data_IF_406196943434
#
_entry.id   IF_406196943434
#
_cell.length_a   1.000
_cell.length_b   1.000
_cell.length_c   1.000
_cell.angle_alpha   90.00
_cell.angle_beta   90.00
_cell.angle_gamma   90.00
#
_symmetry.space_group_name_H-M   'P 1'
#
loop_
_entity.id
_entity.type
_entity.pdbx_description
1 polymer ?
#
# COMPACT_ATOMS: atom_id res chain seq x y z
N UNK A 1 -13.67 6.68 -8.97
CA UNK A 1 -13.17 5.12 -9.49
C UNK A 1 -12.68 5.67 -10.97
N UNK A 2 -12.74 5.59 -11.72
CA UNK A 2 -12.41 6.17 -13.36
C UNK A 2 -11.41 7.08 -13.67
N UNK A 3 -11.40 8.04 -12.58
CA UNK A 3 -10.63 8.97 -12.92
C UNK A 3 -8.73 8.71 -12.59
N UNK A 4 -9.00 7.98 -11.35
CA UNK A 4 -7.55 6.84 -10.41
C UNK A 4 -7.34 6.18 -11.71
N UNK A 5 -7.96 5.31 -12.73
CA UNK A 5 -7.35 4.60 -13.42
C UNK A 5 -6.98 5.55 -14.64
N UNK A 6 -7.90 6.30 -15.48
CA UNK A 6 -7.01 7.01 -16.64
C UNK A 6 -5.86 7.89 -15.89
N UNK A 7 -5.82 8.03 -14.37
CA UNK A 7 -4.61 8.95 -14.22
C UNK A 7 -3.43 7.62 -14.18
N UNK A 8 -3.80 6.68 -13.57
CA UNK A 8 -2.44 5.91 -13.78
C UNK A 8 -2.06 5.36 -15.39
N UNK A 9 -3.15 5.38 -16.36
CA UNK A 9 -2.91 4.84 -17.24
C UNK A 9 -1.78 5.96 -18.27
N UNK A 10 -2.04 7.04 -17.88
CA UNK A 10 -1.08 8.44 -18.01
C UNK A 10 0.36 8.50 -17.47
N UNK A 11 0.47 7.92 -16.14
CA UNK A 11 1.84 7.92 -15.79
C UNK A 11 2.01 6.81 -16.49
N UNK A 12 1.60 5.32 -16.65
CA UNK A 12 1.88 4.42 -17.37
C UNK A 12 2.82 4.76 -18.38
N UNK A 13 1.77 5.21 -19.42
CA UNK A 13 2.38 5.80 -20.72
C UNK A 13 3.43 6.86 -20.61
N UNK A 14 3.40 7.69 -19.87
CA UNK A 14 4.60 8.53 -19.75
C UNK A 14 6.10 7.87 -19.31
N UNK A 15 6.10 6.80 -18.46
CA UNK A 15 7.15 6.14 -18.41
C UNK A 15 7.90 5.29 -19.18
N UNK A 16 6.60 4.70 -20.22
CA UNK A 16 7.38 3.77 -20.56
C UNK A 16 7.57 5.53 -21.96
N UNK A 17 7.47 5.92 -22.32
CA UNK A 17 7.81 6.85 -23.30
C UNK A 17 9.53 7.54 -22.68
N UNK A 18 9.66 7.79 -21.53
CA UNK A 18 10.79 8.19 -21.08
C UNK A 18 11.67 7.05 -21.41
N UNK A 19 11.40 5.79 -20.80
CA UNK A 19 12.07 4.75 -21.15
C UNK A 19 12.81 4.44 -22.51
N UNK A 20 11.94 4.21 -23.32
CA UNK A 20 12.05 4.43 -24.71
C UNK A 20 13.20 5.21 -25.38
N UNK A 21 12.63 6.82 -25.24
CA UNK A 21 14.07 7.60 -25.01
C UNK A 21 15.37 7.69 -24.76
N UNK A 22 15.19 6.91 -23.38
CA UNK A 22 16.52 6.53 -23.01
C UNK A 22 17.22 5.23 -23.34
N UNK A 23 16.65 3.95 -23.48
CA UNK A 23 16.91 2.66 -23.66
C UNK A 23 18.19 2.23 -24.85
N UNK A 24 18.31 3.25 -25.18
CA UNK A 24 20.07 3.72 -26.60
C UNK A 24 20.97 3.52 -25.81
N UNK A 25 21.02 4.51 -24.97
CA UNK A 25 22.10 4.93 -23.96
C UNK A 25 22.20 4.23 -23.02
N UNK A 26 21.53 3.71 -22.43
CA UNK A 26 21.30 2.89 -20.98
C UNK A 26 21.95 1.57 -20.41
N UNK A 27 22.88 2.17 -19.46
CA UNK A 27 23.87 1.05 -18.93
C UNK A 27 23.53 -0.02 -18.00
N UNK A 28 22.71 1.02 -16.97
CA UNK A 28 22.06 0.25 -16.22
C UNK A 28 20.75 0.37 -15.58
N UNK A 29 20.05 -0.52 -14.97
CA UNK A 29 18.91 -0.72 -14.66
C UNK A 29 18.78 0.91 -13.50
N UNK A 30 19.31 1.44 -12.92
CA UNK A 30 19.39 2.03 -11.50
C UNK A 30 19.52 3.54 -12.54
N UNK A 31 19.30 3.81 -13.40
CA UNK A 31 19.56 4.70 -14.33
C UNK A 31 17.84 5.58 -14.54
N UNK A 32 17.22 4.18 -14.89
CA UNK A 32 16.39 4.39 -15.09
C UNK A 32 15.31 4.00 -14.10
N UNK A 33 15.51 3.93 -12.74
CA UNK A 33 14.63 3.49 -11.34
C UNK A 33 13.99 4.30 -11.01
N UNK A 34 13.66 5.89 -11.30
CA UNK A 34 12.24 6.79 -11.31
C UNK A 34 11.47 5.85 -12.40
N UNK A 35 11.59 6.03 -13.70
CA UNK A 35 10.60 5.85 -14.18
C UNK A 35 10.17 4.18 -14.07
N UNK A 36 11.33 3.26 -13.85
CA UNK A 36 10.40 1.88 -13.50
C UNK A 36 9.74 2.18 -12.39
N UNK A 37 10.08 2.63 -11.44
CA UNK A 37 9.48 2.51 -10.68
C UNK A 37 7.58 3.37 -10.56
N UNK A 38 7.67 4.20 -11.29
CA UNK A 38 6.21 5.06 -12.05
C UNK A 38 5.75 3.99 -12.75
N UNK A 39 6.11 3.50 -13.82
CA UNK A 39 5.38 2.35 -14.60
C UNK A 39 4.91 0.98 -13.65
N UNK A 40 6.01 0.61 -12.99
CA UNK A 40 5.45 -0.45 -12.00
C UNK A 40 4.67 -0.32 -11.06
N UNK A 41 4.48 0.52 -10.37
CA UNK A 41 3.51 1.59 -9.92
C UNK A 41 2.43 1.76 -10.50
N UNK A 42 2.17 2.47 -11.50
CA UNK A 42 0.65 2.56 -12.27
C UNK A 42 0.64 1.40 -13.04
N UNK A 43 1.48 0.16 -13.72
CA UNK A 43 0.85 -0.83 -13.88
C UNK A 43 -0.20 -1.71 -12.77
N UNK A 44 0.68 -1.83 -11.24
CA UNK A 44 0.38 -2.50 -10.01
C UNK A 44 -1.18 -2.13 -10.31
N UNK A 45 -1.77 -0.77 -9.94
CA UNK A 45 -3.24 -0.02 -9.63
C UNK A 45 -3.86 -0.20 -11.03
N UNK A 46 -3.22 -0.38 -12.48
CA UNK A 46 -4.21 -0.33 -13.56
C UNK A 46 -4.53 -2.12 -13.39
N UNK A 47 -3.60 -3.27 -13.21
CA UNK A 47 -3.81 -4.24 -12.93
C UNK A 47 -4.99 -4.84 -11.60
N UNK A 48 -5.21 -3.82 -10.67
CA UNK A 48 -5.92 -3.98 -9.27
C UNK A 48 -7.45 -3.54 -10.15
N UNK A 49 -7.13 -2.79 -10.86
CA UNK A 49 -8.54 -2.20 -11.52
C UNK A 49 -9.41 -3.17 -12.51
N UNK A 50 -8.15 -3.57 -13.41
CA UNK A 50 -8.94 -4.55 -14.15
C UNK A 50 -9.40 -5.98 -13.86
N UNK A 51 -8.52 -6.14 -12.55
CA UNK A 51 -9.19 -7.20 -11.51
C UNK A 51 -10.87 -6.94 -11.39
N UNK A 52 -10.47 -5.77 -10.85
CA UNK A 52 -12.08 -5.67 -10.35
C UNK A 52 -13.23 -5.11 -11.55
N UNK A 53 -12.80 -5.45 -12.69
CA UNK A 53 -14.41 -5.55 -14.09
C UNK A 53 -13.69 -4.10 -14.47
N UNK A 54 -12.95 -3.46 -14.77
CA UNK A 54 -12.87 -2.25 -15.12
C UNK A 54 -12.15 -2.95 -16.49
N UNK A 55 -12.78 -2.59 -17.28
CA UNK A 55 -12.75 -2.43 -19.32
C UNK A 55 -11.89 -1.67 -19.56
N UNK A 56 -11.68 -0.25 -19.22
CA UNK A 56 -10.73 0.37 -19.94
C UNK A 56 -9.32 0.00 -19.30
N UNK A 57 -9.51 -0.06 -17.76
CA UNK A 57 -8.30 -0.94 -17.32
C UNK A 57 -7.48 -2.31 -17.92
N UNK A 58 -8.42 -3.05 -18.40
CA UNK A 58 -8.06 -4.33 -18.88
C UNK A 58 -7.05 -3.95 -20.43
N UNK A 59 -8.31 -3.31 -21.02
CA UNK A 59 -7.25 -2.85 -22.36
C UNK A 59 -6.15 -2.01 -22.46
N UNK A 60 -5.67 -1.23 -21.16
CA UNK A 60 -4.93 -0.55 -21.15
C UNK A 60 -3.68 -1.19 -20.50
N UNK A 61 -3.84 -2.54 -19.99
CA UNK A 61 -2.80 -3.24 -19.43
C UNK A 61 -2.33 -4.61 -20.29
N UNK A 62 -3.04 -4.61 -21.58
CA UNK A 62 -2.81 -5.34 -23.07
C UNK A 62 -1.91 -4.12 -23.25
N UNK A 63 -2.39 -2.71 -23.90
CA UNK A 63 -1.52 -1.75 -24.71
C UNK A 63 0.18 -1.55 -23.91
N UNK A 64 -0.16 -1.94 -22.43
CA UNK A 64 1.15 -1.79 -21.54
C UNK A 64 1.93 -2.53 -21.71
N UNK A 65 0.86 -4.24 -21.76
CA UNK A 65 1.94 -5.13 -22.31
C UNK A 65 2.79 -5.49 -23.72
N UNK A 66 1.86 -4.59 -24.70
CA UNK A 66 2.84 -4.91 -25.86
C UNK A 66 3.75 -3.35 -25.97
N UNK A 67 3.37 -2.64 -25.32
CA UNK A 67 4.65 -1.55 -25.26
C UNK A 67 5.88 -2.08 -24.38
N UNK A 68 5.71 -2.95 -23.77
CA UNK A 68 7.20 -3.80 -22.44
C UNK A 68 7.50 -4.11 -23.33
N UNK A 69 7.07 -5.33 -24.40
CA UNK A 69 7.30 -6.26 -25.61
C UNK A 69 8.26 -5.55 -26.27
N UNK A 70 8.42 -4.23 -26.74
CA UNK A 70 8.84 -3.32 -27.72
C UNK A 70 10.55 -2.74 -26.42
N UNK A 71 9.86 -2.64 -25.32
CA UNK A 71 11.01 -1.96 -24.59
C UNK A 71 12.09 -3.30 -24.46
N UNK A 72 11.55 -4.21 -24.03
CA UNK A 72 12.06 -5.82 -24.57
C UNK A 72 13.32 -5.88 -25.62
N UNK A 73 12.36 -5.62 -26.69
CA UNK A 73 13.14 -5.47 -28.09
C UNK A 73 14.43 -4.44 -27.81
N UNK A 74 14.28 -3.63 -27.51
CA UNK A 74 15.46 -2.66 -27.33
C UNK A 74 16.47 -2.37 -26.49
N UNK A 75 15.89 -3.45 -25.54
CA UNK A 75 17.14 -3.78 -24.38
C UNK A 75 18.19 -5.00 -24.75
N UNK A 76 17.40 -5.78 -25.52
CA UNK A 76 18.01 -6.76 -26.13
C UNK A 76 18.68 -6.38 -27.27
N UNK A 77 18.78 -5.42 -28.28
CA UNK A 77 19.09 -4.71 -29.64
C UNK A 77 20.26 -3.90 -29.31
N UNK A 78 19.76 -2.94 -28.14
CA UNK A 78 20.58 -1.62 -28.24
C UNK A 78 20.98 -1.34 -26.55
N UNK A 79 20.92 -1.93 -25.43
CA UNK A 79 21.28 -2.40 -24.25
C UNK A 79 22.34 -3.57 -24.22
N UNK A 80 22.99 -3.16 -23.26
CA UNK A 80 23.84 -3.98 -22.47
C UNK A 80 23.13 -5.56 -22.08
N UNK A 81 24.10 -6.80 -22.50
CA UNK A 81 23.76 -8.03 -22.25
C UNK A 81 23.38 -8.11 -20.63
N UNK A 82 21.71 -8.98 -20.53
CA UNK A 82 21.51 -8.52 -19.60
C UNK A 82 20.14 -8.02 -18.71
N UNK A 83 20.33 -6.50 -19.32
CA UNK A 83 19.56 -5.44 -18.88
C UNK A 83 18.10 -5.97 -18.65
N UNK A 84 17.81 -6.77 -19.86
CA UNK A 84 16.19 -7.31 -19.45
C UNK A 84 16.17 -8.08 -18.47
N UNK A 85 17.25 -9.27 -17.96
CA UNK A 85 16.96 -9.66 -16.82
C UNK A 85 16.86 -8.51 -15.61
N UNK A 86 17.84 -8.13 -15.35
CA UNK A 86 17.55 -6.83 -14.07
C UNK A 86 16.49 -6.08 -14.24
N UNK A 87 15.50 -5.61 -15.19
CA UNK A 87 14.63 -5.21 -15.53
C UNK A 87 13.29 -6.04 -14.50
N UNK A 88 13.36 -7.32 -15.12
CA UNK A 88 12.64 -8.19 -14.54
C UNK A 88 12.85 -8.73 -13.07
N UNK A 89 13.86 -8.61 -12.94
CA UNK A 89 14.09 -8.52 -11.17
C UNK A 89 13.76 -7.34 -10.26
N UNK A 90 14.14 -6.42 -10.86
CA UNK A 90 13.38 -4.88 -10.62
C UNK A 90 12.28 -4.92 -10.35
N UNK A 91 11.30 -5.30 -11.05
CA UNK A 91 9.64 -5.42 -11.22
C UNK A 91 9.27 -6.50 -10.34
N UNK A 92 10.13 -7.65 -10.11
CA UNK A 92 9.28 -8.79 -8.91
C UNK A 92 9.97 -8.27 -7.84
N UNK A 93 11.15 -7.32 -7.74
CA UNK A 93 11.38 -6.96 -6.01
C UNK A 93 10.75 -5.95 -5.98
N UNK A 94 10.20 -5.04 -6.55
CA UNK A 94 9.03 -3.87 -6.45
C UNK A 94 7.90 -4.27 -5.86
N UNK A 95 7.39 -5.25 -6.81
CA UNK A 95 5.79 -6.40 -6.27
C UNK A 95 6.27 -6.70 -5.29
N UNK A 96 6.85 -7.32 -4.71
CA UNK A 96 6.94 -8.11 -3.62
C UNK A 96 7.12 -7.05 -2.18
N UNK A 97 7.92 -5.87 -2.81
CA UNK A 97 7.84 -4.48 -1.51
C UNK A 97 6.79 -4.20 -1.27
N UNK A 98 5.90 -4.01 -2.39
CA UNK A 98 4.37 -3.76 -2.31
C UNK A 98 3.86 -4.47 -1.45
N UNK A 99 3.60 -5.88 -1.69
CA UNK A 99 3.05 -6.71 -1.12
C UNK A 99 3.27 -6.75 0.55
N UNK A 100 4.48 -6.30 0.96
CA UNK A 100 5.18 -6.18 2.28
C UNK A 100 4.45 -5.19 2.91
N UNK A 101 4.47 -4.33 2.26
CA UNK A 101 4.02 -2.81 2.93
C UNK A 101 2.51 -3.15 3.12
N UNK A 102 1.99 -3.27 2.05
CA UNK A 102 0.13 -3.80 2.32
C UNK A 102 0.00 -4.98 3.52
N UNK A 103 1.26 -5.67 3.54
CA UNK A 103 0.78 -6.74 4.91
C UNK A 103 1.14 -6.12 6.34
N UNK A 104 1.88 -4.62 6.12
CA UNK A 104 2.72 -4.18 7.78
C UNK A 104 1.25 -3.12 8.16
N UNK A 105 0.93 -2.80 6.43
CA UNK A 105 -0.27 -1.53 7.05
C UNK A 105 -1.24 -2.31 7.69
N UNK A 106 -1.57 -3.55 6.99
CA UNK A 106 -3.03 -4.36 7.81
C UNK A 106 -2.67 -4.70 8.82
N UNK A 107 -1.32 -5.32 9.14
CA UNK A 107 -0.92 -5.83 10.78
C UNK A 107 -0.86 -4.36 11.49
N UNK A 108 -0.62 -3.27 11.27
CA UNK A 108 -0.70 -1.95 12.31
C UNK A 108 -2.26 -1.57 12.43
N UNK A 109 -2.92 -1.17 11.00
CA UNK A 109 -4.33 -1.21 11.04
C UNK A 109 -5.06 -2.19 12.65
N UNK A 110 -4.35 -3.94 12.18
CA UNK A 110 -5.21 -4.72 13.19
C UNK A 110 -4.49 -4.12 14.62
N UNK A 111 -3.21 -4.02 14.74
CA UNK A 111 -2.56 -4.20 16.53
C UNK A 111 -3.83 -2.38 17.03
N UNK A 112 -3.95 -1.59 15.95
CA UNK A 112 -4.45 -0.31 16.50
C UNK A 112 -5.97 -0.64 17.09
N UNK A 113 -6.55 -1.37 16.28
CA UNK A 113 -7.96 -1.80 16.82
C UNK A 113 -7.93 -2.63 17.86
N UNK A 114 -6.75 -3.53 17.89
CA UNK A 114 -6.81 -4.10 19.39
C UNK A 114 -6.86 -3.33 20.06
N UNK A 115 -5.43 -2.58 20.29
CA UNK A 115 -4.77 -1.73 21.04
C UNK A 115 -6.29 -0.77 21.73
N UNK A 116 -6.71 0.03 20.79
CA UNK A 116 -8.41 0.53 21.28
C UNK A 116 -9.40 -0.25 21.68
N UNK A 117 -9.49 -1.23 21.34
CA UNK A 117 -10.32 -2.35 22.35
C UNK A 117 -10.20 -2.88 23.39
N UNK A 118 -8.91 -3.05 23.64
CA UNK A 118 -7.83 -3.46 25.00
C UNK A 118 -8.17 -2.18 25.84
N UNK A 119 -7.60 -1.02 25.31
CA UNK A 119 -8.19 0.17 26.16
C UNK A 119 -9.19 0.82 26.77
N UNK A 120 -10.15 0.24 26.10
CA UNK A 120 -11.82 0.86 25.92
C UNK A 120 -12.31 -0.40 27.57
N UNK A 121 -11.79 -1.60 27.24
CA UNK A 121 -12.19 -2.69 28.01
C UNK A 121 -11.65 -1.87 29.88
N UNK A 122 -9.99 -2.18 29.88
CA UNK A 122 -9.64 -1.27 30.96
C UNK A 122 -9.86 -0.09 31.46
N UNK A 123 -10.66 0.75 30.49
CA UNK A 123 -11.09 2.13 30.72
C UNK A 123 -12.50 1.49 31.97
N UNK A 124 -13.59 0.59 30.97
CA UNK A 124 -14.85 0.09 31.81
C UNK A 124 -14.53 0.00 33.10
N UNK A 125 -13.65 -0.87 32.68
CA UNK A 125 -13.17 -1.95 34.94
C UNK A 125 -12.89 -1.09 35.73
N UNK A 126 -11.81 -0.17 35.31
CA UNK A 126 -11.62 1.28 36.11
C UNK A 126 -12.19 1.66 36.68
N UNK A 127 -13.35 2.12 35.89
CA UNK A 127 -14.64 3.05 35.78
C UNK A 127 -15.55 2.77 36.87
N UNK A 128 -15.86 0.84 36.84
CA UNK A 128 -16.61 -0.03 37.59
C UNK A 128 -15.66 -0.13 39.14
N UNK A 129 -14.56 -0.28 39.25
CA UNK A 129 -14.01 -0.62 40.15
C UNK A 129 -13.97 0.92 41.09
N UNK A 130 -13.96 1.95 40.42
CA UNK A 130 -14.07 3.34 40.82
C UNK A 130 -15.59 3.78 41.58
N UNK A 131 -16.50 3.07 40.76
CA UNK A 131 -18.01 3.62 41.51
C UNK A 131 -17.86 1.94 42.61
N UNK A 132 -17.47 1.51 42.45
CA UNK A 132 -18.13 0.77 43.64
C UNK A 132 -17.22 1.16 44.85
N UNK A 133 -15.89 1.37 44.69
CA UNK A 133 -15.22 1.63 46.19
C UNK A 133 -15.67 3.03 46.51
N UNK A 134 -16.13 3.57 45.46
CA UNK A 134 -17.04 5.36 46.06
C UNK A 134 -18.54 5.06 46.69
N UNK A 135 -19.15 4.41 46.50
CA UNK A 135 -20.46 3.71 46.62
C UNK A 135 -20.00 2.99 48.09
N UNK A 136 -19.19 2.41 48.48
CA UNK A 136 -18.93 1.87 49.61
C UNK A 136 -18.57 2.84 50.75
N UNK A 137 -17.74 4.10 50.49
CA UNK A 137 -17.24 4.88 51.30
C UNK A 137 -18.55 6.32 51.36
N UNK A 138 -19.45 6.27 50.59
CA UNK A 138 -20.32 7.15 50.69
C UNK A 138 -21.14 6.46 51.75
N UNK A 139 -21.59 4.70 51.18
CA UNK A 139 -22.61 4.49 52.61
C UNK A 139 -21.84 4.45 53.95
N UNK A 140 -20.59 4.01 53.88
CA UNK A 140 -20.31 4.26 55.71
C UNK A 140 -20.32 5.59 55.55
N UNK A 141 -19.75 6.93 55.29
CA UNK A 141 -20.55 8.06 55.88
C UNK A 141 -21.71 8.14 56.00
N UNK A 142 -22.73 7.83 54.99
CA UNK A 142 -23.74 7.78 55.78
C UNK A 142 -24.75 7.14 56.93
N UNK A 143 -23.72 5.71 57.65
CA UNK A 143 -24.25 4.79 58.05
C UNK A 143 -23.74 5.96 59.79
N UNK A 144 -22.51 6.38 59.86
CA UNK A 144 -21.92 6.60 60.69
C UNK A 144 -22.15 8.50 60.85
N UNK A 145 -23.23 8.95 60.39
CA UNK A 145 -24.25 10.60 60.59
C UNK A 145 -25.51 9.83 60.61
N UNK A 146 -25.73 8.56 60.60
CA UNK A 146 -27.44 8.23 61.06
C UNK A 146 -26.85 7.95 63.22
N UNK A 147 -25.60 7.42 62.87
CA UNK A 147 -25.30 7.07 64.04
C UNK A 147 -25.33 7.98 65.48
N UNK A 148 -24.48 9.31 64.81
CA UNK A 148 -24.70 10.84 65.40
C UNK A 148 -25.71 11.68 65.81
N UNK A 149 -26.72 10.87 65.35
CA UNK A 149 -28.33 11.53 66.53
C UNK A 149 -28.92 10.62 67.13
#
# INVERSE_FOLDING_TARGET
MIFEAIAAIKIANEAIGAIKEFAGHIQSVGEMGPQLTKLADAKGEIEKKAKDGDMDAFFALEDIRKKEAEIKQMFIYNGRAGLWDDYQKFIANRKQMRENEKKRAEAKALARKKAIQNGFLYGAVGIAVLGVVGGAVALLLWLISLKGK
#
